data_IF_847482882250
#
_entry.id   IF_847482882250
#
_cell.length_a   1.000
_cell.length_b   1.000
_cell.length_c   1.000
_cell.angle_alpha   90.00
_cell.angle_beta   90.00
_cell.angle_gamma   90.00
#
_symmetry.space_group_name_H-M   'P 1'
#
loop_
_entity.id
_entity.type
_entity.pdbx_description
1 polymer ?
#
# COMPACT_ATOMS: atom_id res chain seq x y z
N UNK A 1 -4.30 -17.09 4.19
CA UNK A 1 -3.54 -17.32 2.66
C UNK A 1 -3.27 -18.62 2.68
N UNK A 2 -4.08 -19.43 1.61
CA UNK A 2 -4.16 -20.83 0.87
C UNK A 2 -3.40 -21.56 -0.05
N UNK A 3 -2.26 -20.48 0.28
CA UNK A 3 -0.73 -21.13 -0.73
C UNK A 3 -0.73 -21.05 -2.39
N UNK A 4 -2.21 -20.87 -3.10
CA UNK A 4 -2.29 -21.24 -4.57
C UNK A 4 -2.28 -19.55 -5.16
N UNK A 5 -1.66 -19.07 -4.23
CA UNK A 5 -1.85 -17.54 -4.74
C UNK A 5 0.00 -16.96 -4.85
N UNK A 6 0.64 -17.54 -5.40
CA UNK A 6 1.87 -16.91 -5.74
C UNK A 6 2.23 -16.77 -6.82
N UNK A 7 2.09 -15.31 -7.50
CA UNK A 7 1.74 -14.41 -8.18
C UNK A 7 2.83 -14.88 -9.56
N UNK A 8 2.47 -15.76 -10.10
CA UNK A 8 2.31 -16.24 -11.72
C UNK A 8 2.18 -15.32 -13.01
N UNK A 9 1.01 -14.22 -12.32
CA UNK A 9 0.46 -13.53 -13.44
C UNK A 9 -0.51 -14.18 -14.05
N UNK A 10 -1.02 -15.42 -13.53
CA UNK A 10 -2.17 -16.07 -14.76
C UNK A 10 -3.67 -15.23 -14.49
N UNK A 11 -4.22 -15.23 -15.55
CA UNK A 11 -4.95 -14.36 -15.83
C UNK A 11 -6.45 -15.04 -15.22
N UNK A 12 -7.01 -13.84 -14.58
CA UNK A 12 -7.86 -13.93 -13.19
C UNK A 12 -7.80 -13.66 -12.27
N UNK A 13 -6.52 -13.27 -11.76
CA UNK A 13 -6.34 -12.88 -10.13
C UNK A 13 -6.74 -11.56 -10.36
N UNK A 14 -7.33 -11.32 -8.92
CA UNK A 14 -7.95 -10.07 -8.67
C UNK A 14 -7.59 -10.04 -7.11
N UNK A 15 -6.92 -9.04 -6.83
CA UNK A 15 -7.02 -8.60 -5.07
C UNK A 15 -7.54 -7.60 -4.64
N UNK A 16 -7.92 -8.20 -3.51
CA UNK A 16 -9.31 -6.99 -2.90
C UNK A 16 -8.43 -6.41 -1.88
N UNK A 17 -8.55 -5.44 -1.02
CA UNK A 17 -8.60 -5.07 0.22
C UNK A 17 -10.08 -4.98 0.89
N UNK A 18 -10.15 -5.29 2.08
CA UNK A 18 -10.95 -5.82 3.16
C UNK A 18 -10.65 -4.99 4.30
N UNK A 19 -12.13 -4.37 4.95
CA UNK A 19 -12.08 -3.49 6.12
C UNK A 19 -12.91 -4.16 6.96
N UNK A 20 -12.76 -4.29 8.73
CA UNK A 20 -13.71 -4.97 8.97
C UNK A 20 -13.82 -3.68 10.37
N UNK A 21 -14.77 -3.24 11.22
CA UNK A 21 -14.94 -1.90 12.11
C UNK A 21 -15.52 -3.27 12.97
N UNK A 22 -16.05 -4.28 13.53
CA UNK A 22 -16.77 -5.09 14.15
C UNK A 22 -16.00 -6.39 14.86
N UNK A 23 -14.35 -6.31 15.18
CA UNK A 23 -13.29 -6.90 15.42
C UNK A 23 -12.98 -8.24 14.44
N UNK A 24 -13.32 -8.25 13.78
CA UNK A 24 -13.21 -8.78 12.28
C UNK A 24 -14.41 -9.80 11.92
N UNK A 25 -15.32 -9.74 12.48
CA UNK A 25 -16.86 -10.28 12.69
C UNK A 25 -17.30 -10.15 11.16
N UNK A 26 -17.58 -9.05 10.67
CA UNK A 26 -18.09 -8.70 8.87
C UNK A 26 -17.21 -7.73 8.70
N UNK A 27 -16.73 -8.06 7.14
CA UNK A 27 -15.53 -7.70 6.05
C UNK A 27 -16.28 -7.38 5.15
N UNK A 28 -16.12 -6.27 4.74
CA UNK A 28 -16.65 -4.81 3.43
C UNK A 28 -15.30 -4.89 2.68
N UNK A 29 -15.80 -4.97 0.95
CA UNK A 29 -14.51 -4.61 0.37
C UNK A 29 -14.22 -3.15 0.34
N UNK A 30 -12.81 -2.46 0.54
CA UNK A 30 -12.44 -1.01 0.69
C UNK A 30 -11.76 -0.38 -0.95
N UNK A 31 -11.74 -0.63 -1.97
CA UNK A 31 -11.53 -1.09 -3.32
C UNK A 31 -11.41 0.54 -4.14
N UNK A 32 -12.31 1.11 -3.85
CA UNK A 32 -12.28 2.50 -4.64
C UNK A 32 -11.24 3.13 -4.89
N UNK A 33 -11.15 3.26 -6.29
CA UNK A 33 -10.09 4.11 -6.94
C UNK A 33 -8.57 2.67 -7.03
N UNK A 34 -8.46 1.74 -6.81
CA UNK A 34 -7.52 0.57 -6.90
C UNK A 34 -8.06 -0.43 -7.91
N UNK A 35 -6.77 -0.63 -9.39
CA UNK A 35 -6.78 -1.55 -10.14
C UNK A 35 -6.92 -2.91 -9.31
N UNK A 36 -8.08 -4.21 -9.71
CA UNK A 36 -7.96 -5.45 -9.01
C UNK A 36 -7.01 -6.27 -9.51
N UNK A 37 -6.85 -6.01 -10.57
CA UNK A 37 -5.38 -6.90 -11.41
C UNK A 37 -4.15 -6.67 -10.98
N UNK A 38 -4.10 -7.25 -9.73
CA UNK A 38 -2.48 -7.01 -9.11
C UNK A 38 -2.79 -7.71 -7.39
N UNK A 39 -1.85 -7.76 -6.91
CA UNK A 39 -1.90 -7.99 -5.61
C UNK A 39 -1.57 -6.66 -4.95
N UNK A 40 -1.99 -6.61 -3.68
CA UNK A 40 -1.38 -5.80 -2.25
C UNK A 40 -1.04 -6.50 -1.29
N UNK A 41 0.47 -5.78 -0.93
CA UNK A 41 1.53 -6.37 -0.25
C UNK A 41 1.56 -6.44 1.15
N UNK A 42 0.94 -4.98 1.44
CA UNK A 42 1.37 -4.69 3.27
C UNK A 42 -0.04 -3.35 2.82
N UNK A 43 -0.45 -2.94 4.00
CA UNK A 43 -0.95 -1.92 4.91
C UNK A 43 -0.97 -1.45 5.75
N UNK A 44 -1.03 -0.24 6.19
CA UNK A 44 -0.53 0.30 7.53
C UNK A 44 -1.21 1.05 7.90
N UNK A 45 -2.15 1.87 8.99
CA UNK A 45 -3.16 2.88 9.56
C UNK A 45 -2.24 3.85 10.09
N UNK A 46 -2.49 5.06 9.61
CA UNK A 46 -2.02 5.85 10.62
C UNK A 46 -2.30 5.93 12.20
N UNK A 47 -1.43 6.20 12.93
CA UNK A 47 -1.40 5.99 14.51
C UNK A 47 -2.05 7.29 14.81
N UNK A 48 -1.47 8.12 14.33
CA UNK A 48 -2.16 9.54 14.78
C UNK A 48 -3.28 9.90 14.36
N UNK A 49 -3.43 9.99 12.94
CA UNK A 49 -5.47 9.59 12.16
C UNK A 49 -5.47 8.36 11.91
N UNK A 50 -6.51 7.59 12.08
CA UNK A 50 -6.89 6.17 11.72
C UNK A 50 -7.86 6.34 10.22
N UNK A 51 -7.97 7.80 9.76
CA UNK A 51 -8.66 7.60 8.82
C UNK A 51 -7.03 7.65 7.65
N UNK A 52 -6.17 7.49 7.77
CA UNK A 52 -4.95 7.74 6.98
C UNK A 52 -4.35 6.59 6.62
N UNK A 53 -4.61 6.09 5.84
CA UNK A 53 -3.81 4.49 5.42
C UNK A 53 -2.73 4.55 4.05
N UNK A 54 -1.76 3.68 4.62
CA UNK A 54 -0.93 3.12 3.67
C UNK A 54 -1.04 2.29 2.80
N UNK A 55 -1.16 2.16 1.37
CA UNK A 55 -1.43 0.29 0.59
C UNK A 55 0.17 0.13 -0.01
N UNK A 56 0.15 -0.74 -0.07
CA UNK A 56 2.25 -1.21 -1.23
C UNK A 56 1.09 -2.42 -2.18
N UNK A 57 1.02 -1.74 -3.34
CA UNK A 57 0.44 -2.56 -4.33
C UNK A 57 1.79 -3.23 -5.20
N UNK A 58 1.54 -4.43 -5.97
CA UNK A 58 2.40 -5.09 -7.00
C UNK A 58 2.64 -3.81 -8.27
N UNK A 59 1.46 -3.27 -8.67
CA UNK A 59 2.11 -3.29 -10.29
C UNK A 59 1.99 -1.26 -9.96
N UNK A 60 1.51 -0.45 -9.50
CA UNK A 60 1.06 0.71 -9.21
C UNK A 60 1.44 1.67 -8.04
N UNK A 61 2.85 0.79 -6.98
CA UNK A 61 3.13 1.54 -6.14
C UNK A 61 2.46 1.39 -4.66
N UNK A 62 2.32 3.04 -4.04
CA UNK A 62 1.97 3.25 -3.30
C UNK A 62 0.70 3.46 -3.24
N UNK A 63 -0.64 3.70 -2.73
CA UNK A 63 -1.51 4.15 -2.48
C UNK A 63 -1.81 4.93 -1.16
N UNK A 64 -2.55 6.05 -1.00
CA UNK A 64 -2.91 6.66 0.52
C UNK A 64 -4.54 6.63 0.44
N UNK A 65 -5.23 6.18 1.57
CA UNK A 65 -6.62 6.33 1.12
C UNK A 65 -6.70 8.17 2.85
N UNK A 66 -7.11 8.80 2.48
CA UNK A 66 -7.45 10.13 3.79
C UNK A 66 -8.59 9.82 4.22
N UNK A 67 -9.71 9.29 3.89
CA UNK A 67 -10.82 8.58 4.08
C UNK A 67 -11.09 7.36 5.09
N UNK A 68 -10.35 6.80 5.30
CA UNK A 68 -10.69 5.51 6.23
C UNK A 68 -10.38 3.97 5.03
N UNK A 69 -10.17 4.45 3.87
CA UNK A 69 -10.56 3.08 2.69
C UNK A 69 -11.98 3.40 2.19
N UNK A 70 -12.47 4.45 2.19
CA UNK A 70 -13.50 5.06 1.58
C UNK A 70 -12.92 5.58 -0.14
N UNK A 71 -11.59 6.05 -0.23
CA UNK A 71 -10.88 5.62 -1.67
C UNK A 71 -9.44 5.93 -1.65
N UNK A 72 -9.13 5.65 -2.49
CA UNK A 72 -7.61 5.32 -2.54
C UNK A 72 -6.65 6.30 -3.73
N UNK A 73 -5.94 7.31 -3.44
CA UNK A 73 -5.34 7.68 -4.93
C UNK A 73 -3.55 7.43 -4.43
N UNK A 74 -2.79 7.32 -6.32
CA UNK A 74 -1.39 6.59 -6.12
C UNK A 74 -0.59 8.27 -5.37
N UNK A 75 0.32 7.53 -4.48
CA UNK A 75 1.08 8.10 -3.92
C UNK A 75 2.61 7.98 -3.75
N UNK A 76 3.28 7.76 -5.45
CA UNK A 76 4.20 7.50 -5.84
C UNK A 76 5.44 8.92 -6.37
N UNK A 77 5.34 10.09 -6.13
CA UNK A 77 5.73 11.51 -6.41
C UNK A 77 7.13 11.48 -5.43
N UNK A 78 8.29 11.57 -6.44
CA UNK A 78 9.56 10.42 -5.99
C UNK A 78 9.92 9.73 -6.17
N UNK A 79 9.11 8.61 -6.70
CA UNK A 79 9.32 7.16 -6.70
C UNK A 79 9.54 6.87 -8.15
N UNK A 80 8.93 8.31 -9.35
CA UNK A 80 9.05 8.19 -10.38
C UNK A 80 10.38 7.53 -11.27
N UNK A 81 9.90 6.88 -11.70
CA UNK A 81 11.35 6.40 -13.01
C UNK A 81 12.59 5.29 -12.48
N UNK A 82 12.45 4.72 -10.80
CA UNK A 82 13.36 4.00 -9.78
C UNK A 82 12.96 3.13 -10.17
N UNK A 83 12.12 2.10 -10.79
CA UNK A 83 12.53 0.21 -11.21
C UNK A 83 12.74 0.17 -12.85
N UNK A 84 13.89 0.31 -12.77
CA UNK A 84 14.40 -0.39 -13.91
C UNK A 84 14.37 -1.64 -13.96
N UNK A 85 14.43 -2.40 -13.15
CA UNK A 85 15.15 -3.74 -12.84
C UNK A 85 13.56 -5.19 -12.73
N UNK A 86 12.45 -4.45 -12.63
CA UNK A 86 11.19 -5.30 -12.76
C UNK A 86 10.26 -4.21 -13.69
N UNK A 87 10.19 -5.06 -15.14
CA UNK A 87 9.31 -4.74 -15.69
C UNK A 87 8.47 -3.31 -15.91
N UNK A 88 8.96 -2.70 -15.72
CA UNK A 88 8.60 -1.06 -15.84
C UNK A 88 7.33 -0.66 -14.28
N UNK A 89 7.27 -1.67 -13.33
CA UNK A 89 6.44 -1.44 -12.63
C UNK A 89 6.92 -0.82 -11.23
N UNK A 90 6.30 0.11 -10.88
CA UNK A 90 6.47 0.52 -9.34
C UNK A 90 6.07 -0.49 -8.29
N UNK A 91 6.94 -1.56 -7.67
CA UNK A 91 6.64 -2.49 -6.89
C UNK A 91 7.20 -2.19 -5.72
N UNK A 92 5.86 -1.92 -4.49
CA UNK A 92 6.38 -1.83 -2.85
C UNK A 92 5.62 -2.57 -2.32
N UNK A 93 6.72 -3.25 -1.81
CA UNK A 93 6.33 -4.74 -1.02
C UNK A 93 6.16 -4.55 0.45
N UNK A 94 6.33 -4.00 1.22
CA UNK A 94 6.80 -3.88 2.82
C UNK A 94 6.72 -2.46 3.02
N UNK A 95 5.87 -1.80 3.93
CA UNK A 95 5.26 -0.38 4.26
C UNK A 95 5.54 -0.37 6.51
N UNK A 96 6.60 0.09 6.64
CA UNK A 96 6.61 0.43 8.16
C UNK A 96 6.78 2.24 8.31
N UNK A 97 6.42 1.95 9.80
CA UNK A 97 6.57 3.61 10.63
C UNK A 97 7.80 3.36 11.39
N UNK A 98 8.09 4.46 11.69
CA UNK A 98 9.14 4.84 12.41
C UNK A 98 8.32 4.99 13.84
N UNK A 99 9.02 4.71 14.98
CA UNK A 99 8.51 4.67 16.05
C UNK A 99 7.94 5.87 16.72
N UNK A 100 8.65 7.20 16.32
CA UNK A 100 8.23 8.27 16.61
C UNK A 100 6.59 9.00 15.45
N UNK A 101 6.13 7.90 14.48
CA UNK A 101 5.20 7.97 13.60
C UNK A 101 5.59 9.14 12.55
N UNK A 102 6.76 9.59 12.63
CA UNK A 102 7.26 10.75 11.47
C UNK A 102 7.55 10.42 9.99
N UNK A 103 7.75 8.88 10.33
CA UNK A 103 8.19 8.24 8.86
C UNK A 103 7.90 7.25 8.49
N UNK A 104 7.43 7.26 7.34
CA UNK A 104 6.71 5.79 6.90
C UNK A 104 8.02 5.41 5.97
N UNK A 105 8.64 4.21 6.12
CA UNK A 105 9.79 3.90 5.46
C UNK A 105 8.90 2.17 4.39
N UNK A 106 9.19 2.54 3.17
CA UNK A 106 8.77 1.97 2.27
C UNK A 106 10.05 0.75 1.58
N UNK A 107 9.87 -0.30 1.46
CA UNK A 107 10.72 -1.25 0.20
C UNK A 107 10.15 -1.45 -0.72
N UNK A 108 11.35 -1.39 -2.19
CA UNK A 108 10.74 -1.62 -3.45
C UNK A 108 11.27 -2.61 -4.23
N UNK A 109 10.98 -3.52 -5.01
CA UNK A 109 11.68 -4.28 -5.28
C UNK A 109 12.55 -3.93 -6.37
N UNK A 110 14.11 -4.18 -5.74
CA UNK A 110 14.90 -3.49 -6.53
C UNK A 110 15.41 -2.59 -6.76
N UNK A 111 15.10 -1.55 -6.43
CA UNK A 111 15.07 -0.27 -6.01
C UNK A 111 15.72 0.43 -4.43
N UNK A 112 15.71 -0.58 -3.26
CA UNK A 112 15.79 -0.51 -2.13
C UNK A 112 14.75 -0.10 -1.69
N UNK A 113 15.01 1.46 -0.27
CA UNK A 113 14.57 1.34 0.57
C UNK A 113 14.25 2.66 0.85
N UNK A 114 13.22 3.56 0.88
CA UNK A 114 13.13 4.86 0.41
C UNK A 114 12.30 5.13 2.03
N UNK A 115 12.29 6.30 2.15
CA UNK A 115 11.50 6.80 3.61
C UNK A 115 10.54 8.47 3.08
N UNK A 116 9.39 8.77 3.65
CA UNK A 116 8.81 9.62 3.42
C UNK A 116 8.33 10.10 4.78
N UNK A 117 8.27 11.83 5.10
CA UNK A 117 7.61 12.56 6.35
C UNK A 117 6.46 12.71 6.27
N UNK A 118 5.88 11.85 7.70
CA UNK A 118 4.40 11.99 7.51
C UNK A 118 3.30 13.53 8.35
N UNK A 119 4.63 13.38 9.43
CA UNK A 119 3.86 15.00 10.24
C UNK A 119 5.16 15.72 10.53
N UNK A 120 5.47 16.43 9.88
CA UNK A 120 6.60 17.65 10.21
C UNK A 120 6.00 18.21 11.46
N UNK A 121 7.10 18.65 12.57
CA UNK A 121 7.23 19.20 13.34
C UNK A 121 6.33 20.42 13.39
N UNK A 122 5.50 20.41 14.52
CA UNK A 122 4.96 21.83 14.66
C UNK A 122 5.72 22.54 14.73
N UNK A 123 5.54 24.07 13.99
CA UNK A 123 6.21 25.27 14.09
C UNK A 123 6.70 25.90 15.30
#
# INVERSE_FOLDING_TARGET
KNGANEGTGQPGFRGTVMKSTNGGAVWFPITAGLSLDQEFYDLVVDPVDPNILYLAAQNEGMFVSLDGGASWHPWNRGLEGKVPATNGNNVTRVLALSADHRYLYFGTAGAGVYRRELHPPEP
#
